data_IF_634338562116
#
_entry.id   IF_634338562116
#
_cell.length_a   1.000
_cell.length_b   1.000
_cell.length_c   1.000
_cell.angle_alpha   90.00
_cell.angle_beta   90.00
_cell.angle_gamma   90.00
#
_symmetry.space_group_name_H-M   'P 1'
#
loop_
_entity.id
_entity.type
_entity.pdbx_description
1 polymer ?
#
# COMPACT_ATOMS: atom_id res chain seq x y z
N UNK A 1 -28.93 12.07 12.67
CA UNK A 1 -27.35 12.35 12.84
C UNK A 1 -27.02 10.92 11.81
N UNK A 2 -27.06 10.92 10.77
CA UNK A 2 -26.90 9.92 9.85
C UNK A 2 -25.52 9.55 9.78
N UNK A 3 -25.11 8.44 10.93
CA UNK A 3 -23.72 7.72 10.73
C UNK A 3 -23.88 7.32 9.27
N UNK A 4 -23.03 7.49 8.48
CA UNK A 4 -22.82 6.71 7.32
C UNK A 4 -22.29 5.22 7.90
N UNK A 5 -22.60 4.23 7.71
CA UNK A 5 -22.11 2.67 7.80
C UNK A 5 -21.27 2.54 7.20
N UNK A 6 -19.94 3.26 7.51
CA UNK A 6 -18.68 2.34 6.97
C UNK A 6 -18.37 0.72 7.21
N UNK A 7 -19.25 -0.02 7.00
CA UNK A 7 -19.02 -1.05 7.27
C UNK A 7 -19.85 -2.36 6.19
N UNK A 8 -18.90 -2.27 5.59
CA UNK A 8 -19.04 -3.82 4.67
C UNK A 8 -17.61 -3.86 4.04
N UNK A 9 -16.86 -3.42 2.81
CA UNK A 9 -16.01 -3.61 2.63
C UNK A 9 -14.68 -4.05 3.39
N UNK A 10 -14.39 -3.75 4.45
CA UNK A 10 -13.32 -3.86 5.33
C UNK A 10 -13.14 -5.51 6.21
N UNK A 11 -14.82 -5.19 6.12
CA UNK A 11 -14.63 -6.46 7.24
C UNK A 11 -14.71 -7.86 6.11
N UNK A 12 -15.58 -7.66 4.73
CA UNK A 12 -15.01 -8.73 4.27
C UNK A 12 -13.80 -9.52 3.73
N UNK A 13 -13.08 -8.51 3.50
CA UNK A 13 -11.51 -8.55 3.68
C UNK A 13 -10.97 -9.48 5.10
N UNK A 14 -10.98 -8.52 6.17
CA UNK A 14 -10.59 -9.57 7.15
C UNK A 14 -11.09 -10.93 7.65
N UNK A 15 -12.27 -10.88 7.17
CA UNK A 15 -13.27 -12.56 7.47
C UNK A 15 -12.94 -13.48 6.80
N UNK A 16 -12.30 -13.07 4.86
CA UNK A 16 -11.84 -13.71 4.12
C UNK A 16 -10.29 -14.16 4.71
N UNK A 17 -9.59 -13.05 4.99
CA UNK A 17 -8.51 -13.96 5.50
C UNK A 17 -8.21 -14.51 6.89
N UNK A 18 -9.26 -14.21 7.78
CA UNK A 18 -9.54 -14.97 8.93
C UNK A 18 -9.85 -16.60 8.59
N UNK A 19 -11.10 -16.54 8.04
CA UNK A 19 -11.44 -18.05 8.12
C UNK A 19 -10.73 -19.05 6.91
N UNK A 20 -10.46 -18.53 5.66
CA UNK A 20 -9.80 -19.40 4.66
C UNK A 20 -8.46 -20.15 4.70
N UNK A 21 -8.38 -21.48 4.10
CA UNK A 21 -6.50 -21.89 4.48
C UNK A 21 -5.72 -21.08 3.41
N UNK A 22 -4.36 -21.10 3.69
CA UNK A 22 -3.63 -21.03 2.87
C UNK A 22 -3.31 -21.16 1.00
N UNK A 23 -3.90 -22.58 1.36
CA UNK A 23 -4.29 -23.11 0.13
C UNK A 23 -5.44 -22.85 -0.58
N UNK A 24 -5.96 -21.81 -0.33
CA UNK A 24 -7.59 -21.22 -0.85
C UNK A 24 -6.98 -20.25 -1.96
N UNK A 25 -8.05 -20.21 -2.75
CA UNK A 25 -7.79 -18.92 -3.95
C UNK A 25 -9.32 -18.20 -3.55
N UNK A 26 -9.20 -16.58 -3.48
CA UNK A 26 -10.39 -16.12 -3.89
C UNK A 26 -11.02 -15.34 -5.13
N UNK A 27 -11.74 -15.50 -5.73
CA UNK A 27 -12.36 -14.56 -6.97
C UNK A 27 -12.96 -13.93 -7.00
N UNK A 28 -12.54 -12.50 -6.93
CA UNK A 28 -13.24 -11.26 -7.39
C UNK A 28 -13.98 -10.68 -8.39
N UNK A 29 -15.23 -10.56 -8.51
CA UNK A 29 -15.51 -9.51 -10.11
C UNK A 29 -15.68 -8.35 -10.06
N UNK A 30 -15.74 -7.39 -11.02
CA UNK A 30 -15.68 -6.12 -10.62
C UNK A 30 -14.75 -5.24 -9.44
N UNK A 31 -15.31 -5.68 -7.96
CA UNK A 31 -14.37 -4.85 -6.99
C UNK A 31 -13.39 -6.01 -6.28
N UNK A 32 -12.15 -5.50 -6.77
CA UNK A 32 -11.20 -5.93 -6.39
C UNK A 32 -10.94 -5.37 -4.89
N UNK A 33 -9.94 -6.35 -4.13
CA UNK A 33 -9.60 -6.12 -2.60
C UNK A 33 -8.55 -4.74 -2.74
N UNK A 34 -8.55 -3.76 -2.43
CA UNK A 34 -7.12 -2.80 -2.29
C UNK A 34 -5.99 -2.95 -1.75
N UNK A 35 -6.26 -3.60 -0.55
CA UNK A 35 -5.33 -4.25 0.12
C UNK A 35 -4.79 -5.46 -0.53
N UNK A 36 -4.77 -5.67 -1.18
CA UNK A 36 -4.25 -7.72 -1.70
C UNK A 36 -3.94 -7.25 -3.23
N UNK A 37 -2.77 -8.31 -3.28
CA UNK A 37 -2.21 -8.00 -4.83
C UNK A 37 -2.58 -9.61 -5.01
N UNK A 38 -3.41 -9.27 -6.26
CA UNK A 38 -3.87 -10.47 -6.87
C UNK A 38 -2.41 -11.29 -7.64
N UNK A 39 -2.80 -12.48 -7.74
CA UNK A 39 -1.90 -13.26 -8.45
C UNK A 39 -1.89 -13.71 -9.57
N UNK A 40 -3.57 -13.32 -10.38
CA UNK A 40 -3.82 -13.31 -11.92
C UNK A 40 -5.16 -12.18 -11.66
N UNK A 41 -4.81 -11.40 -13.61
CA UNK A 41 -6.31 -11.00 -13.40
C UNK A 41 -6.98 -11.42 -15.29
N UNK A 42 -7.75 -11.68 -15.45
CA UNK A 42 -8.48 -11.91 -16.68
C UNK A 42 -9.62 -11.22 -16.25
N UNK A 43 -9.70 -10.46 -18.26
CA UNK A 43 -11.20 -9.76 -18.99
C UNK A 43 -10.62 -7.96 -18.48
N UNK A 44 -11.30 -7.23 -18.50
CA UNK A 44 -10.86 -5.77 -19.27
C UNK A 44 -12.22 -5.38 -18.40
N UNK A 45 -12.18 -4.09 -18.18
CA UNK A 45 -13.23 -3.04 -17.79
C UNK A 45 -14.55 -3.67 -16.81
N UNK A 46 -15.62 -3.65 -17.44
CA UNK A 46 -16.84 -4.33 -16.21
C UNK A 46 -16.42 -6.04 -15.90
N UNK A 47 -15.70 -6.74 -16.85
CA UNK A 47 -15.88 -7.93 -16.97
C UNK A 47 -14.61 -8.46 -16.64
N UNK A 48 -13.55 -7.32 -15.38
CA UNK A 48 -12.42 -7.65 -15.24
C UNK A 48 -12.49 -8.51 -13.97
N UNK A 49 -11.66 -9.94 -13.46
CA UNK A 49 -12.09 -10.70 -12.64
C UNK A 49 -10.17 -10.60 -12.28
N UNK A 50 -10.40 -10.72 -10.60
CA UNK A 50 -9.04 -11.15 -10.32
C UNK A 50 -8.98 -12.38 -8.96
N UNK A 51 -7.76 -12.67 -9.30
CA UNK A 51 -8.05 -13.95 -8.43
C UNK A 51 -6.52 -13.59 -7.13
N UNK A 52 -6.62 -14.39 -6.02
CA UNK A 52 -5.71 -14.07 -5.14
C UNK A 52 -5.54 -15.23 -3.99
N UNK A 53 -4.41 -15.50 -3.82
CA UNK A 53 -3.83 -17.06 -3.45
C UNK A 53 -3.82 -16.01 -1.93
N UNK A 54 -4.31 -17.00 -0.79
CA UNK A 54 -4.62 -16.31 0.54
C UNK A 54 -2.89 -17.09 1.06
N UNK A 55 -2.35 -17.72 0.99
CA UNK A 55 -0.96 -17.94 1.26
C UNK A 55 -0.16 -16.54 0.88
N UNK A 56 -0.27 -15.82 -0.08
CA UNK A 56 0.70 -14.64 -0.53
C UNK A 56 -0.09 -13.49 0.07
N UNK A 57 -1.02 -12.92 -0.06
CA UNK A 57 -1.84 -12.21 1.04
C UNK A 57 -1.48 -12.29 2.02
N UNK A 58 -1.41 -13.13 2.89
CA UNK A 58 -0.92 -13.21 4.67
C UNK A 58 0.12 -13.02 4.33
N UNK A 59 1.51 -13.32 3.51
CA UNK A 59 2.95 -13.26 3.71
C UNK A 59 2.81 -11.24 3.20
N UNK A 60 2.53 -11.01 2.31
CA UNK A 60 2.26 -9.36 2.16
C UNK A 60 1.42 -8.51 3.16
N UNK A 61 0.62 -9.03 3.91
CA UNK A 61 0.13 -8.21 5.09
C UNK A 61 0.93 -8.29 6.52
N UNK A 62 1.96 -10.04 6.59
CA UNK A 62 2.77 -9.88 7.46
C UNK A 62 3.64 -8.97 7.88
N UNK A 63 4.72 -8.87 5.64
CA UNK A 63 5.84 -8.50 5.64
C UNK A 63 5.48 -6.72 6.03
N UNK A 64 3.92 -6.32 5.63
CA UNK A 64 3.83 -4.57 5.85
C UNK A 64 3.70 -4.31 7.32
N UNK A 65 3.22 -5.37 8.15
CA UNK A 65 3.72 -5.07 9.61
C UNK A 65 5.39 -4.92 10.03
N UNK A 66 5.54 -5.65 9.40
CA UNK A 66 7.21 -5.59 9.67
C UNK A 66 8.09 -4.01 9.47
N UNK A 67 7.65 -3.94 8.12
CA UNK A 67 8.15 -2.51 7.50
C UNK A 67 7.55 -1.51 8.19
N UNK A 68 6.17 -1.54 8.80
CA UNK A 68 5.90 0.00 9.91
C UNK A 68 6.85 -0.61 11.72
N UNK A 69 7.67 -1.52 11.64
CA UNK A 69 8.54 -1.68 12.72
C UNK A 69 9.96 -1.44 12.68
N UNK A 70 9.88 -1.12 11.43
CA UNK A 70 11.45 -0.70 11.37
C UNK A 70 11.20 0.80 10.80
N UNK A 71 11.43 2.09 11.57
CA UNK A 71 11.56 3.24 11.22
C UNK A 71 12.34 3.69 12.75
N UNK A 72 13.58 3.29 13.16
CA UNK A 72 14.33 3.80 14.21
C UNK A 72 14.44 5.22 13.28
N UNK A 73 14.43 6.02 13.71
CA UNK A 73 15.35 7.48 13.49
C UNK A 73 16.33 7.75 13.87
N UNK A 74 16.98 7.96 13.16
CA UNK A 74 18.61 8.04 13.41
C UNK A 74 18.75 9.34 13.02
N UNK A 75 18.68 10.68 13.75
CA UNK A 75 18.49 12.02 13.10
C UNK A 75 20.31 12.30 13.94
N UNK A 76 21.41 12.51 13.46
CA UNK A 76 22.52 12.97 14.32
C UNK A 76 22.15 14.38 14.06
N UNK A 77 21.72 14.90 15.16
CA UNK A 77 21.61 16.58 15.41
C UNK A 77 23.27 17.02 15.25
N UNK A 78 23.00 18.21 14.74
CA UNK A 78 24.17 19.39 14.81
C UNK A 78 25.48 19.23 14.57
N UNK A 79 25.54 19.83 12.94
CA UNK A 79 27.25 20.32 12.83
C UNK A 79 26.44 21.58 12.10
N UNK A 80 26.55 22.79 13.22
CA UNK A 80 26.93 23.79 12.86
C UNK A 80 26.56 24.87 11.26
N UNK A 81 26.38 25.90 11.56
CA UNK A 81 26.34 26.89 10.36
C UNK A 81 27.63 27.61 10.57
N UNK A 82 27.97 27.44 8.60
CA UNK A 82 28.67 29.12 8.19
C UNK A 82 28.28 30.02 7.40
N UNK A 83 27.97 30.97 7.14
CA UNK A 83 27.28 31.79 6.39
C UNK A 83 28.51 32.64 5.32
N UNK A 84 27.88 32.88 3.85
CA UNK A 84 28.40 33.50 3.08
C UNK A 84 27.76 33.46 1.77
N UNK A 85 27.40 34.21 1.06
CA UNK A 85 27.69 35.68 0.96
C UNK A 85 27.86 35.51 -0.46
N UNK A 86 27.10 36.03 -1.46
CA UNK A 86 27.56 36.85 -2.61
C UNK A 86 26.47 36.55 -3.47
N UNK A 87 25.73 37.58 -4.27
CA UNK A 87 25.59 37.52 -5.15
C UNK A 87 25.45 37.60 -6.95
N UNK A 88 25.19 36.89 -7.65
CA UNK A 88 25.90 36.74 -8.58
C UNK A 88 24.90 36.76 -10.15
N UNK A 89 24.77 37.97 -10.95
CA UNK A 89 24.14 38.14 -11.96
C UNK A 89 24.15 37.50 -13.43
N UNK A 90 23.26 36.55 -14.06
CA UNK A 90 22.80 37.22 -14.86
C UNK A 90 23.72 36.43 -16.40
N UNK A 91 22.84 36.11 -17.51
CA UNK A 91 22.86 35.88 -18.64
C UNK A 91 24.69 35.77 -19.56
N UNK A 92 25.08 34.57 -20.14
CA UNK A 92 25.90 34.95 -21.31
C UNK A 92 24.90 33.64 -22.15
N UNK A 93 24.31 33.87 -23.55
CA UNK A 93 24.11 33.56 -24.15
C UNK A 93 24.91 34.08 -25.56
N UNK A 94 26.12 34.02 -26.03
CA UNK A 94 26.68 33.87 -27.34
C UNK A 94 27.40 32.87 -27.61
#
# INVERSE_FOLDING_TARGET
MHGASLIPAFWKAAKLLAELPDEARVVAGRFPFPSWTPSSTLGQGLEQAWAYDMKEVRRAAREKRFSSHVQVHLEPSLASSSSAGSRGRSRARL
#
